data_IF_147069847469
#
_entry.id   IF_147069847469
#
_cell.length_a   1.000
_cell.length_b   1.000
_cell.length_c   1.000
_cell.angle_alpha   90.00
_cell.angle_beta   90.00
_cell.angle_gamma   90.00
#
_symmetry.space_group_name_H-M   'P 1'
#
loop_
_entity.id
_entity.type
_entity.pdbx_description
1 polymer ?
#
# COMPACT_ATOMS: atom_id res chain seq x y z
N UNK A 1 -0.81 -23.06 27.29
CA UNK A 1 -0.84 -24.96 26.98
C UNK A 1 -2.54 -25.54 26.86
N UNK A 2 -3.15 -25.38 26.94
CA UNK A 2 -4.46 -26.48 27.52
C UNK A 2 -5.64 -25.57 26.23
N UNK A 3 -5.34 -23.96 25.77
CA UNK A 3 -6.24 -23.83 24.74
C UNK A 3 -5.53 -23.24 23.52
N UNK A 4 -4.25 -23.66 23.41
CA UNK A 4 -3.40 -24.04 22.16
C UNK A 4 -4.39 -25.32 21.40
N UNK A 5 -4.05 -26.05 22.05
CA UNK A 5 -4.36 -27.87 21.26
C UNK A 5 -5.99 -27.56 20.95
N UNK A 6 -6.89 -26.74 21.78
CA UNK A 6 -8.30 -26.41 20.99
C UNK A 6 -8.43 -26.10 20.15
N UNK A 7 -7.38 -25.28 19.67
CA UNK A 7 -7.97 -24.23 18.15
C UNK A 7 -7.39 -24.97 17.34
N UNK A 8 -6.31 -26.39 17.29
CA UNK A 8 -5.62 -26.82 16.31
C UNK A 8 -6.55 -28.00 15.59
N UNK A 9 -7.67 -28.39 17.36
CA UNK A 9 -8.06 -29.30 16.71
C UNK A 9 -9.95 -29.14 16.29
N UNK A 10 -9.98 -28.06 16.38
CA UNK A 10 -11.13 -27.23 15.72
C UNK A 10 -10.89 -26.86 14.41
N UNK A 11 -9.96 -26.36 13.96
CA UNK A 11 -9.37 -25.98 12.25
C UNK A 11 -9.50 -27.59 11.46
N UNK A 12 -9.07 -28.35 12.34
CA UNK A 12 -8.56 -29.57 12.13
C UNK A 12 -10.25 -30.27 11.37
N UNK A 13 -10.96 -30.35 12.13
CA UNK A 13 -12.34 -30.76 12.46
C UNK A 13 -13.36 -30.03 11.23
N UNK A 14 -13.08 -28.69 10.51
CA UNK A 14 -13.79 -27.57 9.82
C UNK A 14 -13.03 -28.27 8.39
N UNK A 15 -12.02 -28.84 8.17
CA UNK A 15 -11.44 -29.22 7.14
C UNK A 15 -12.20 -30.81 6.58
N UNK A 16 -12.80 -31.34 7.29
CA UNK A 16 -13.53 -32.89 7.32
C UNK A 16 -14.08 -33.01 6.73
N UNK A 17 -15.42 -31.89 7.34
CA UNK A 17 -16.50 -31.67 6.78
C UNK A 17 -17.08 -30.75 5.22
N UNK A 18 -16.13 -30.83 4.57
CA UNK A 18 -16.46 -29.78 3.46
C UNK A 18 -16.41 -31.43 2.33
N UNK A 19 -17.15 -32.24 2.02
CA UNK A 19 -17.66 -33.19 1.34
C UNK A 19 -17.78 -31.92 -0.42
N UNK A 20 -16.67 -31.69 -0.68
CA UNK A 20 -16.26 -31.49 -2.24
C UNK A 20 -16.75 -32.30 -2.88
N UNK A 21 -17.66 -32.22 -3.61
CA UNK A 21 -18.09 -32.95 -5.10
C UNK A 21 -17.25 -32.29 -6.18
N UNK A 22 -15.97 -32.93 -6.04
CA UNK A 22 -15.15 -32.88 -7.02
C UNK A 22 -15.87 -33.24 -8.21
N UNK A 23 -15.93 -31.84 -8.95
CA UNK A 23 -16.77 -32.04 -10.41
C UNK A 23 -15.09 -32.17 -11.25
N UNK A 24 -14.77 -33.02 -12.01
CA UNK A 24 -13.60 -33.56 -12.61
C UNK A 24 -12.89 -32.22 -13.40
N UNK A 25 -12.40 -31.02 -12.73
CA UNK A 25 -11.92 -29.83 -13.56
C UNK A 25 -10.83 -30.29 -12.84
N UNK A 26 -10.10 -30.56 -14.02
CA UNK A 26 -8.12 -30.36 -13.50
C UNK A 26 -7.45 -29.05 -13.22
N UNK A 27 -7.07 -29.08 -11.54
CA UNK A 27 -6.23 -28.01 -10.96
C UNK A 27 -5.59 -27.33 -12.15
N UNK A 28 -5.34 -25.78 -12.54
CA UNK A 28 -4.74 -25.26 -12.89
C UNK A 28 -4.15 -23.98 -12.21
N UNK A 29 -2.72 -23.99 -12.34
CA UNK A 29 -1.84 -23.29 -11.46
C UNK A 29 -1.12 -21.66 -12.06
N UNK A 30 -1.08 -20.74 -11.91
CA UNK A 30 -0.04 -19.52 -12.77
C UNK A 30 0.85 -19.17 -11.88
N UNK A 31 2.32 -18.78 -12.51
CA UNK A 31 3.22 -18.57 -12.19
C UNK A 31 3.88 -17.37 -12.48
N UNK A 32 3.53 -16.43 -12.08
CA UNK A 32 4.31 -15.16 -12.63
C UNK A 32 4.96 -14.48 -11.47
N UNK A 33 6.22 -13.25 -12.03
CA UNK A 33 6.92 -12.39 -10.84
C UNK A 33 7.42 -11.79 -11.43
N UNK A 34 8.85 -10.83 -11.09
CA UNK A 34 9.84 -10.37 -11.92
C UNK A 34 11.41 -10.16 -10.94
N UNK A 35 12.29 -10.11 -11.50
CA UNK A 35 13.42 -9.75 -10.84
C UNK A 35 14.01 -8.05 -11.06
N UNK A 36 14.29 -7.55 -10.24
CA UNK A 36 14.59 -6.22 -10.28
C UNK A 36 15.97 -5.74 -9.38
N UNK A 37 16.85 -4.94 -10.38
CA UNK A 37 17.92 -4.62 -9.43
C UNK A 37 17.91 -3.02 -9.72
N UNK A 38 17.80 -2.89 -8.22
CA UNK A 38 18.03 -1.31 -8.26
C UNK A 38 19.25 -0.59 -6.84
N UNK A 39 19.96 -0.03 -8.10
CA UNK A 39 21.30 0.31 -7.10
C UNK A 39 21.02 2.37 -7.21
N UNK A 40 21.19 3.19 -5.41
CA UNK A 40 20.82 4.06 -5.34
C UNK A 40 22.04 4.57 -4.75
N UNK A 41 21.93 5.58 -4.70
CA UNK A 41 23.05 6.67 -4.83
C UNK A 41 22.28 7.94 -3.48
N UNK A 42 21.96 7.81 -2.47
CA UNK A 42 21.66 8.93 -1.38
C UNK A 42 22.55 10.00 -1.22
N UNK A 43 22.45 11.25 -1.25
CA UNK A 43 23.02 12.20 -0.66
C UNK A 43 22.55 13.18 0.44
N UNK A 44 23.11 12.84 1.58
CA UNK A 44 22.42 13.62 2.85
C UNK A 44 23.38 14.73 2.97
N UNK A 45 22.79 15.86 2.77
CA UNK A 45 23.03 17.52 3.77
C UNK A 45 24.09 17.38 4.77
N UNK A 46 23.72 16.18 5.47
CA UNK A 46 23.98 16.64 6.93
C UNK A 46 24.92 15.17 7.29
N UNK A 47 25.04 13.82 6.30
CA UNK A 47 25.39 12.71 6.51
C UNK A 47 26.32 12.56 5.57
N UNK A 48 27.16 11.41 6.06
CA UNK A 48 27.79 11.00 4.71
C UNK A 48 26.84 10.31 3.14
N UNK A 49 27.22 10.40 2.21
CA UNK A 49 26.55 9.52 1.39
C UNK A 49 25.99 8.40 0.88
N UNK A 50 25.46 7.59 0.92
CA UNK A 50 24.74 6.10 1.46
C UNK A 50 25.19 5.48 -0.35
N UNK A 51 25.84 4.66 -0.25
CA UNK A 51 25.60 3.57 -1.50
C UNK A 51 24.71 2.25 -1.73
N UNK A 52 23.49 2.17 -2.08
CA UNK A 52 22.63 0.79 -1.52
C UNK A 52 21.92 0.69 -2.70
N UNK A 53 22.38 -1.05 -2.49
CA UNK A 53 22.22 -1.86 -3.43
C UNK A 53 20.80 -2.48 -3.18
N UNK A 54 20.16 -2.95 -4.15
CA UNK A 54 18.86 -4.01 -3.90
C UNK A 54 18.67 -5.06 -5.46
N UNK A 55 18.82 -5.97 -4.72
CA UNK A 55 18.20 -6.88 -5.89
C UNK A 55 16.50 -7.82 -4.86
N UNK A 56 16.15 -7.30 -5.99
CA UNK A 56 14.29 -7.51 -5.62
C UNK A 56 14.08 -8.49 -6.33
N UNK A 57 13.58 -9.66 -6.03
CA UNK A 57 12.55 -10.98 -6.61
C UNK A 57 11.29 -11.04 -5.82
N UNK A 58 10.35 -11.00 -6.68
CA UNK A 58 9.16 -11.89 -6.45
C UNK A 58 8.29 -12.78 -7.41
N UNK A 59 7.96 -13.60 -6.61
CA UNK A 59 7.09 -14.99 -7.58
C UNK A 59 5.79 -15.18 -6.58
N UNK A 60 5.08 -14.85 -7.65
CA UNK A 60 3.09 -14.88 -7.80
C UNK A 60 2.71 -16.08 -8.37
N UNK A 61 2.37 -17.20 -6.83
CA UNK A 61 1.46 -18.40 -7.33
C UNK A 61 0.24 -18.39 -7.28
N UNK A 62 -1.12 -18.77 -8.05
CA UNK A 62 -2.04 -18.86 -7.85
C UNK A 62 -2.45 -20.25 -7.87
N UNK A 63 -3.35 -20.73 -7.70
CA UNK A 63 -3.92 -22.30 -7.85
C UNK A 63 -5.24 -22.17 -7.59
N UNK A 64 -6.15 -22.76 -8.94
CA UNK A 64 -7.06 -22.84 -9.17
C UNK A 64 -7.87 -24.19 -8.99
N UNK A 65 -8.83 -24.68 -8.05
CA UNK A 65 -9.61 -25.74 -7.83
C UNK A 65 -11.14 -26.07 -8.13
N UNK A 66 -11.28 -26.38 -9.25
CA UNK A 66 -12.57 -26.02 -9.70
C UNK A 66 -13.18 -24.45 -10.00
N UNK A 67 -14.37 -24.40 -9.69
CA UNK A 67 -14.48 -23.45 -9.85
C UNK A 67 -14.76 -22.35 -8.76
N UNK A 68 -14.50 -22.91 -7.60
CA UNK A 68 -14.97 -22.49 -6.46
C UNK A 68 -13.96 -21.79 -5.77
N UNK A 69 -12.66 -22.77 -5.32
CA UNK A 69 -11.81 -23.02 -4.91
C UNK A 69 -10.18 -22.13 -5.51
N UNK A 70 -9.53 -21.55 -4.59
CA UNK A 70 -8.98 -20.85 -4.98
C UNK A 70 -7.51 -20.27 -3.94
N UNK A 71 -6.53 -20.60 -4.36
CA UNK A 71 -5.02 -20.65 -3.22
C UNK A 71 -4.23 -19.66 -4.05
N UNK A 72 -3.71 -18.29 -2.51
CA UNK A 72 -2.78 -17.26 -3.43
C UNK A 72 -1.22 -17.54 -2.42
N UNK A 73 0.14 -17.64 -2.96
CA UNK A 73 1.00 -17.63 -2.55
C UNK A 73 2.15 -16.99 -3.28
N UNK A 74 2.38 -15.86 -2.67
CA UNK A 74 3.28 -14.39 -3.25
C UNK A 74 4.53 -14.76 -2.15
N UNK A 75 5.95 -14.37 -2.63
CA UNK A 75 7.12 -14.91 -1.74
C UNK A 75 8.06 -13.78 -2.92
N UNK A 76 8.40 -12.65 -1.51
CA UNK A 76 9.46 -11.77 -1.90
C UNK A 76 10.94 -12.00 -1.47
N UNK A 77 11.72 -11.94 -2.20
CA UNK A 77 13.31 -11.74 -1.74
C UNK A 77 14.23 -10.85 -1.80
N UNK A 78 14.64 -10.29 -1.16
CA UNK A 78 15.57 -9.09 -0.75
C UNK A 78 17.05 -9.16 -0.38
N UNK A 79 17.65 -8.65 -1.54
CA UNK A 79 18.99 -8.80 -1.53
C UNK A 79 19.71 -7.90 -1.70
N UNK A 80 19.84 -7.26 0.31
CA UNK A 80 20.59 -5.79 0.01
C UNK A 80 22.57 -5.81 0.60
N UNK A 81 23.33 -4.61 0.07
CA UNK A 81 24.58 -5.02 -0.54
C UNK A 81 25.01 -3.50 -0.49
N UNK A 82 26.24 -2.95 0.18
CA UNK A 82 27.04 -1.94 0.07
C UNK A 82 26.09 -0.92 1.70
N UNK A 83 25.90 -0.20 1.92
CA UNK A 83 25.27 0.51 2.58
C UNK A 83 23.12 0.15 3.09
N UNK A 84 23.44 -0.70 4.16
CA UNK A 84 22.45 -0.98 4.21
C UNK A 84 21.18 -0.05 4.76
N UNK A 85 19.73 0.12 4.13
CA UNK A 85 18.89 0.78 5.12
C UNK A 85 17.96 0.08 5.66
N UNK A 86 17.44 0.70 7.07
CA UNK A 86 16.49 -0.01 7.89
C UNK A 86 15.89 -0.61 7.31
N UNK A 87 15.50 -2.32 7.51
CA UNK A 87 14.84 -3.11 7.24
C UNK A 87 13.32 -3.15 8.02
N UNK A 88 11.95 -2.42 7.61
CA UNK A 88 11.16 -3.17 8.29
C UNK A 88 10.85 -4.59 8.75
N UNK A 89 10.16 -4.66 9.69
CA UNK A 89 10.21 -6.22 9.73
C UNK A 89 8.70 -6.63 9.73
N UNK A 90 7.77 -7.70 9.95
CA UNK A 90 6.79 -8.26 9.31
C UNK A 90 6.47 -7.98 10.80
N UNK A 91 4.95 -7.11 10.39
CA UNK A 91 4.04 -6.65 11.46
C UNK A 91 2.75 -7.53 11.13
N UNK A 92 2.44 -8.90 10.94
CA UNK A 92 1.44 -9.68 10.64
C UNK A 92 1.63 -10.52 12.25
N UNK A 93 0.01 -10.95 12.32
CA UNK A 93 -0.01 -12.32 12.91
C UNK A 93 0.94 -13.03 13.82
N UNK A 94 1.46 -13.65 12.26
CA UNK A 94 2.32 -14.71 12.24
C UNK A 94 3.43 -13.86 11.64
N UNK A 95 5.06 -13.67 12.48
CA UNK A 95 6.07 -13.58 11.49
C UNK A 95 6.53 -14.33 10.38
N UNK A 96 6.25 -13.83 9.19
CA UNK A 96 6.57 -14.48 7.87
C UNK A 96 7.78 -14.38 7.15
N UNK A 97 8.36 -13.45 7.89
CA UNK A 97 9.86 -12.54 7.36
C UNK A 97 11.08 -13.14 7.87
N UNK A 98 11.52 -13.94 7.11
CA UNK A 98 12.81 -14.33 7.12
C UNK A 98 14.01 -14.01 7.02
N UNK A 99 15.57 -13.77 7.23
CA UNK A 99 16.62 -13.47 7.32
C UNK A 99 17.80 -14.57 7.25
N UNK A 100 17.95 -14.98 5.78
CA UNK A 100 18.37 -16.15 5.69
C UNK A 100 20.17 -15.69 5.98
N UNK A 101 20.32 -14.82 5.07
CA UNK A 101 21.91 -13.98 6.09
C UNK A 101 21.62 -12.39 6.25
N UNK A 102 22.29 -12.31 7.23
CA UNK A 102 22.41 -10.76 8.02
C UNK A 102 23.87 -10.77 8.62
N UNK A 103 24.69 -9.88 7.83
CA UNK A 103 25.81 -9.34 8.04
C UNK A 103 25.68 -7.46 7.86
N UNK A 104 26.86 -7.04 8.03
CA UNK A 104 26.69 -5.52 8.33
C UNK A 104 26.86 -5.12 6.58
N UNK A 105 26.74 -5.93 5.75
CA UNK A 105 27.50 -4.74 4.34
C UNK A 105 26.26 -6.01 3.56
N UNK A 106 25.85 -7.09 3.96
CA UNK A 106 24.70 -7.95 3.15
C UNK A 106 23.92 -8.43 3.76
N UNK A 107 22.66 -8.31 3.04
CA UNK A 107 21.34 -8.90 4.16
C UNK A 107 20.85 -9.74 2.94
N UNK A 108 20.51 -11.09 2.91
CA UNK A 108 19.66 -11.83 2.18
C UNK A 108 18.08 -11.97 2.85
N UNK A 109 16.98 -11.35 2.66
CA UNK A 109 15.75 -11.55 3.36
C UNK A 109 14.53 -11.72 2.74
N UNK A 110 13.96 -12.87 3.23
CA UNK A 110 12.84 -13.61 2.20
C UNK A 110 11.04 -13.02 3.09
N UNK A 111 10.07 -12.92 2.34
CA UNK A 111 8.71 -12.66 3.25
C UNK A 111 8.13 -13.59 2.66
N UNK A 112 6.79 -13.80 2.96
CA UNK A 112 5.92 -14.53 2.81
C UNK A 112 4.99 -13.29 2.67
N UNK A 113 4.96 -12.52 1.48
CA UNK A 113 4.27 -11.02 1.19
C UNK A 113 2.46 -11.81 1.36
N UNK A 114 1.93 -12.77 0.82
CA UNK A 114 0.74 -13.52 0.64
C UNK A 114 0.31 -15.19 0.85
N UNK A 115 -0.26 -15.50 1.46
CA UNK A 115 -0.67 -16.50 1.72
C UNK A 115 -2.36 -16.68 2.19
N UNK A 116 -2.85 -16.90 1.15
CA UNK A 116 -4.56 -17.08 1.33
C UNK A 116 -5.46 -18.54 0.66
N UNK A 117 -6.29 -18.61 1.17
CA UNK A 117 -7.26 -19.39 0.70
C UNK A 117 -8.54 -18.99 0.69
N UNK A 118 -9.35 -19.16 -0.30
CA UNK A 118 -10.20 -17.85 -1.16
C UNK A 118 -11.57 -19.10 -1.64
N UNK A 119 -12.80 -19.48 -1.32
CA UNK A 119 -13.67 -19.84 -1.52
C UNK A 119 -14.98 -18.98 -1.89
N UNK A 120 -15.41 -18.98 -2.80
CA UNK A 120 -16.44 -18.54 -3.81
C UNK A 120 -17.59 -19.16 -4.41
N UNK A 121 -18.87 -18.75 -4.01
CA UNK A 121 -20.15 -19.34 -4.35
C UNK A 121 -21.13 -18.26 -4.74
N UNK A 122 -21.34 -18.47 -6.43
CA UNK A 122 -22.69 -17.47 -6.79
C UNK A 122 -22.06 -15.54 -5.96
N UNK A 123 -22.82 -15.16 -5.01
CA UNK A 123 -22.35 -13.56 -4.39
C UNK A 123 -21.42 -13.47 -3.06
N UNK A 124 -21.01 -14.67 -3.16
CA UNK A 124 -20.61 -14.41 -1.79
C UNK A 124 -19.18 -15.04 -2.29
N UNK A 125 -18.24 -14.44 -1.49
CA UNK A 125 -16.63 -14.68 -1.07
C UNK A 125 -16.02 -14.96 0.31
N UNK A 126 -15.59 -15.52 0.82
CA UNK A 126 -14.88 -15.78 1.86
C UNK A 126 -13.43 -16.37 1.77
N UNK A 127 -12.38 -15.72 2.48
CA UNK A 127 -11.35 -15.78 2.03
C UNK A 127 -10.81 -15.80 3.66
N UNK A 128 -9.77 -16.74 4.07
CA UNK A 128 -8.79 -16.23 5.23
C UNK A 128 -7.01 -16.62 4.72
N UNK A 129 -6.56 -15.76 5.58
CA UNK A 129 -4.95 -16.02 5.27
C UNK A 129 -4.66 -14.22 5.07
N UNK A 130 -3.37 -14.35 5.26
CA UNK A 130 -2.42 -13.60 4.25
C UNK A 130 -3.08 -12.46 2.71
N UNK A 131 -3.61 -11.64 3.10
CA UNK A 131 -3.89 -11.27 1.71
C UNK A 131 -3.96 -9.39 1.71
N UNK A 132 -4.64 -8.76 0.48
CA UNK A 132 -4.62 -7.61 0.41
C UNK A 132 -5.77 -7.03 0.42
N UNK A 133 -6.07 -6.45 1.17
CA UNK A 133 -7.49 -5.54 1.70
C UNK A 133 -7.42 -4.15 1.23
N UNK A 134 -8.25 -4.00 0.08
CA UNK A 134 -7.86 -2.45 -0.41
C UNK A 134 -8.95 -1.63 -0.73
N UNK A 135 -9.26 -0.23 0.36
CA UNK A 135 -10.65 -0.13 0.38
C UNK A 135 -10.33 1.20 -0.10
N UNK A 136 -9.51 2.12 -0.25
CA UNK A 136 -8.99 3.31 -0.73
C UNK A 136 -9.47 3.47 -2.08
N UNK A 137 -10.47 4.64 -2.75
CA UNK A 137 -10.67 5.00 -4.03
C UNK A 137 -9.85 5.98 -4.17
N UNK A 138 -8.84 6.65 -3.79
CA UNK A 138 -8.70 8.08 -3.91
C UNK A 138 -7.15 7.56 -5.23
N UNK A 139 -6.22 8.42 -5.51
CA UNK A 139 -5.22 8.01 -6.24
C UNK A 139 -4.21 7.48 -5.28
N UNK A 140 -4.16 9.07 -4.93
CA UNK A 140 -2.64 8.76 -3.62
C UNK A 140 -3.15 8.68 -2.52
N UNK A 141 -3.38 9.39 -1.34
CA UNK A 141 -3.73 9.24 -0.14
C UNK A 141 -5.22 8.64 0.08
N UNK A 142 -5.02 7.02 0.69
CA UNK A 142 -6.47 6.34 0.60
C UNK A 142 -6.50 6.12 2.40
N UNK A 143 -7.16 7.45 2.88
CA UNK A 143 -7.66 7.54 3.97
C UNK A 143 -8.69 6.24 4.83
N UNK A 144 -9.22 5.43 4.14
CA UNK A 144 -10.10 4.38 3.65
C UNK A 144 -9.64 3.21 3.85
N UNK A 145 -8.16 3.29 3.48
CA UNK A 145 -7.03 1.64 3.01
C UNK A 145 -6.86 1.93 5.01
N UNK A 146 -7.63 0.72 5.26
CA UNK A 146 -7.54 0.66 7.04
C UNK A 146 -6.37 0.08 7.46
N UNK A 147 -6.36 -1.34 6.41
CA UNK A 147 -5.23 -2.64 6.91
C UNK A 147 -4.15 -2.40 5.73
N UNK A 148 -3.76 -1.98 4.14
CA UNK A 148 -2.71 -1.51 3.88
C UNK A 148 -2.42 -0.27 3.77
N UNK A 149 -2.13 1.15 4.88
CA UNK A 149 -1.84 2.33 4.28
C UNK A 149 -0.33 2.54 3.14
N UNK A 150 -0.61 3.43 2.49
CA UNK A 150 0.29 3.51 1.47
C UNK A 150 1.36 4.72 1.72
N UNK A 151 2.99 4.48 1.58
CA UNK A 151 3.67 5.61 1.52
C UNK A 151 3.80 5.84 -0.08
N UNK A 152 3.67 6.86 -0.06
CA UNK A 152 3.68 7.60 -1.89
C UNK A 152 5.36 7.98 -2.00
N UNK A 153 6.08 8.20 -1.22
CA UNK A 153 7.05 8.86 -1.40
C UNK A 153 8.24 7.02 -1.48
N UNK A 154 7.98 6.02 -1.24
CA UNK A 154 8.54 4.84 -1.31
C UNK A 154 8.09 4.20 -2.78
N UNK A 155 8.38 4.79 -4.02
CA UNK A 155 8.48 4.13 -5.23
C UNK A 155 8.53 2.54 -5.66
N UNK A 156 9.58 2.09 -4.64
CA UNK A 156 9.86 0.55 -4.62
C UNK A 156 8.42 -0.41 -4.03
N UNK A 157 7.81 0.11 -3.23
CA UNK A 157 6.74 -0.20 -2.86
C UNK A 157 4.99 -0.50 -3.82
N UNK A 158 5.47 -1.17 -4.66
CA UNK A 158 4.54 -1.30 -5.86
C UNK A 158 3.60 -2.01 -5.25
N UNK A 159 3.87 -3.28 -4.77
CA UNK A 159 2.86 -4.07 -4.04
C UNK A 159 2.63 -4.10 -2.52
N UNK A 160 1.37 -3.18 -1.80
CA UNK A 160 1.41 -3.20 -0.92
C UNK A 160 1.44 -4.34 0.25
N UNK A 161 1.55 -4.55 1.46
CA UNK A 161 1.83 -5.81 2.13
C UNK A 161 0.33 -6.39 2.34
N UNK A 162 0.55 -7.36 2.39
CA UNK A 162 -1.24 -8.36 2.72
C UNK A 162 -0.96 -8.17 4.73
N UNK A 163 -2.47 -8.43 5.21
CA UNK A 163 -2.86 -7.98 6.01
C UNK A 163 -3.24 -9.71 6.47
N UNK A 164 -3.24 -10.24 7.81
CA UNK A 164 -3.43 -11.70 8.07
C UNK A 164 -4.90 -11.78 8.56
N UNK A 165 -6.12 -11.62 7.91
CA UNK A 165 -7.32 -11.15 7.66
C UNK A 165 -8.31 -12.78 7.54
N UNK A 166 -9.54 -12.59 8.20
CA UNK A 166 -10.71 -13.28 7.94
C UNK A 166 -11.73 -12.41 7.13
N UNK A 167 -11.69 -12.39 5.79
CA UNK A 167 -12.43 -11.72 4.88
C UNK A 167 -13.93 -12.09 4.24
N UNK A 168 -15.09 -11.32 4.27
CA UNK A 168 -16.46 -12.03 3.74
C UNK A 168 -16.87 -11.00 2.71
N UNK A 169 -17.38 -11.23 1.57
CA UNK A 169 -17.70 -10.11 0.10
C UNK A 169 -18.89 -10.48 0.09
N UNK A 170 -19.78 -10.08 0.25
CA UNK A 170 -21.28 -10.36 -0.79
C UNK A 170 -21.36 -9.05 -1.97
N UNK A 171 -21.63 -9.85 -3.29
CA UNK A 171 -21.93 -8.89 -4.31
C UNK A 171 -23.49 -8.75 -4.45
N UNK A 172 -23.99 -7.62 -4.32
CA UNK A 172 -25.29 -6.94 -4.78
C UNK A 172 -25.36 -7.08 -5.77
N UNK A 173 -26.69 -6.86 -6.49
CA UNK A 173 -26.83 -5.92 -7.61
C UNK A 173 -26.61 -4.67 -7.92
N UNK A 174 -26.38 -4.17 -8.97
CA UNK A 174 -26.42 -2.81 -9.36
C UNK A 174 -25.05 -2.27 -8.91
N UNK A 175 -23.54 -3.22 -9.19
CA UNK A 175 -22.75 -3.02 -8.75
C UNK A 175 -22.21 -2.82 -7.09
N UNK A 176 -23.92 -3.20 -6.23
CA UNK A 176 -23.17 -3.21 -4.68
C UNK A 176 -22.58 -4.35 -3.94
N UNK A 177 -21.82 -4.08 -2.71
CA UNK A 177 -21.02 -4.65 -2.18
C UNK A 177 -20.98 -4.97 -1.29
N UNK A 178 -21.19 -5.67 -0.11
CA UNK A 178 -20.92 -5.46 1.32
C UNK A 178 -19.67 -6.46 1.87
N UNK A 179 -18.84 -5.51 2.12
CA UNK A 179 -17.25 -6.46 2.77
C UNK A 179 -17.37 -6.52 3.92
N UNK A 180 -16.81 -7.66 4.68
CA UNK A 180 -16.21 -7.68 6.37
C UNK A 180 -15.08 -8.37 6.68
N UNK A 181 -14.27 -7.66 7.31
CA UNK A 181 -12.94 -8.25 7.49
C UNK A 181 -12.59 -8.11 9.15
N UNK A 182 -11.85 -9.10 9.00
CA UNK A 182 -11.63 -9.45 10.96
C UNK A 182 -9.97 -9.52 10.66
N UNK A 183 -9.56 -8.61 11.53
CA UNK A 183 -7.82 -8.76 11.73
C UNK A 183 -7.54 -8.88 12.82
N UNK A 184 -7.13 -9.71 13.44
CA UNK A 184 -6.45 -10.07 14.83
C UNK A 184 -4.98 -9.21 14.93
N UNK A 185 -4.22 -8.76 16.16
CA UNK A 185 -3.29 -8.41 16.33
C UNK A 185 -2.93 -9.09 17.82
N UNK A 186 -1.40 -9.51 17.84
CA UNK A 186 -1.19 -9.99 19.07
C UNK A 186 -0.98 -8.85 20.21
N UNK A 187 -0.67 -7.60 19.63
CA UNK A 187 -0.38 -6.29 20.77
C UNK A 187 -1.36 -5.56 20.98
N UNK A 188 -2.52 -5.12 19.53
CA UNK A 188 -3.18 -4.23 19.58
C UNK A 188 -4.66 -4.56 19.59
N UNK A 189 -5.14 -6.55 20.16
CA UNK A 189 -6.48 -6.68 20.41
C UNK A 189 -6.48 -6.96 18.61
N UNK A 190 -7.80 -6.19 17.95
CA UNK A 190 -8.40 -6.69 16.94
C UNK A 190 -8.80 -5.30 16.09
N UNK A 191 -8.94 -5.95 14.89
CA UNK A 191 -9.64 -4.82 14.03
C UNK A 191 -11.36 -5.44 13.28
N UNK A 192 -12.41 -5.05 13.40
CA UNK A 192 -13.42 -5.71 12.70
C UNK A 192 -14.44 -4.46 11.93
N UNK A 193 -14.29 -4.46 10.78
CA UNK A 193 -14.50 -3.30 9.74
C UNK A 193 -15.55 -3.94 9.13
N UNK A 194 -16.27 -3.18 8.24
CA UNK A 194 -17.57 -3.23 7.23
C UNK A 194 -17.47 -2.18 6.39
N UNK A 195 -17.40 -2.44 5.36
CA UNK A 195 -17.54 -1.27 3.79
C UNK A 195 -18.73 -1.82 3.08
N UNK A 196 -19.47 -1.00 2.84
CA UNK A 196 -20.52 -0.82 1.68
C UNK A 196 -20.58 -0.18 0.79
N UNK A 197 -20.44 -0.18 -0.59
CA UNK A 197 -20.49 -0.09 -1.90
C UNK A 197 -21.41 0.76 -2.57
N UNK A 198 -21.93 1.44 -3.39
CA UNK A 198 -22.93 1.63 -4.25
C UNK A 198 -22.39 2.37 -5.03
N UNK A 199 -22.63 1.95 -6.82
CA UNK A 199 -23.23 2.90 -7.55
C UNK A 199 -23.81 3.50 -8.18
N UNK A 200 -24.10 5.27 -7.67
CA UNK A 200 -25.22 5.86 -8.19
C UNK A 200 -24.71 7.14 -8.79
N UNK A 201 -25.81 7.75 -9.56
CA UNK A 201 -25.66 9.26 -10.30
C UNK A 201 -24.54 9.01 -11.28
N UNK A 202 -23.53 7.78 -11.71
CA UNK A 202 -22.20 7.77 -12.21
C UNK A 202 -21.44 8.04 -11.41
N UNK A 203 -21.41 7.69 -10.35
CA UNK A 203 -20.21 7.26 -9.33
C UNK A 203 -20.51 6.37 -8.33
N UNK A 204 -19.38 6.25 -7.83
CA UNK A 204 -19.05 5.16 -7.17
C UNK A 204 -18.90 5.73 -5.53
N UNK A 205 -19.73 5.02 -4.75
CA UNK A 205 -19.48 5.48 -3.10
C UNK A 205 -19.36 4.54 -2.27
N UNK A 206 -18.68 4.61 -1.27
CA UNK A 206 -18.49 3.79 -0.36
C UNK A 206 -18.38 4.72 1.34
N UNK A 207 -19.20 3.69 1.85
CA UNK A 207 -19.49 4.06 3.07
C UNK A 207 -18.94 2.97 4.33
N UNK A 208 -18.42 3.40 5.04
CA UNK A 208 -17.40 2.00 6.21
C UNK A 208 -17.45 2.29 7.79
N UNK A 209 -17.32 1.61 8.82
CA UNK A 209 -17.60 1.56 9.93
C UNK A 209 -16.67 0.38 10.73
N UNK A 210 -15.64 0.97 11.57
CA UNK A 210 -14.95 -0.24 12.14
C UNK A 210 -14.65 -0.35 13.42
N UNK A 211 -14.59 -1.05 14.63
CA UNK A 211 -13.68 -0.85 15.63
C UNK A 211 -12.56 -1.57 14.94
N UNK A 212 -11.44 -0.63 15.02
CA UNK A 212 -10.20 -0.12 14.80
C UNK A 212 -8.69 -0.43 16.19
N UNK A 213 -8.79 -1.47 16.05
CA UNK A 213 -7.94 -1.60 17.49
C UNK A 213 -8.51 -0.32 18.65
N UNK A 214 -7.85 0.43 19.01
CA UNK A 214 -7.70 1.21 19.95
C UNK A 214 -9.00 2.69 19.50
N UNK A 215 -9.66 2.56 18.60
CA UNK A 215 -10.20 3.59 17.63
C UNK A 215 -11.94 2.69 17.40
N UNK A 216 -12.77 3.90 17.46
CA UNK A 216 -14.01 3.45 16.49
C UNK A 216 -13.89 4.29 14.85
N UNK A 217 -14.01 3.68 13.81
CA UNK A 217 -13.59 4.51 12.66
C UNK A 217 -14.86 4.44 11.81
N UNK A 218 -14.99 5.86 11.44
CA UNK A 218 -16.37 5.98 9.97
C UNK A 218 -15.89 6.61 9.50
N UNK A 219 -15.88 5.99 7.97
CA UNK A 219 -15.44 6.71 6.95
C UNK A 219 -16.49 6.74 5.78
N UNK A 220 -16.02 7.62 4.62
CA UNK A 220 -16.63 7.21 3.52
C UNK A 220 -16.18 7.70 2.07
N UNK A 221 -16.20 7.56 1.17
CA UNK A 221 -15.69 7.28 -0.27
C UNK A 221 -16.19 7.91 -1.43
N UNK A 222 -15.88 8.55 -2.49
CA UNK A 222 -16.83 8.51 -3.70
C UNK A 222 -15.56 8.62 -5.00
N UNK A 223 -16.08 7.59 -5.64
CA UNK A 223 -15.13 8.01 -6.96
C UNK A 223 -15.97 8.10 -8.29
N UNK A 224 -15.75 9.32 -9.00
CA UNK A 224 -16.03 9.57 -10.63
C UNK A 224 -15.89 10.59 -11.37
N UNK A 225 -16.66 11.47 -11.91
CA UNK A 225 -15.83 12.23 -12.96
C UNK A 225 -16.63 13.53 -12.88
N UNK A 226 -16.04 14.50 -13.50
CA UNK A 226 -16.96 15.43 -13.17
C UNK A 226 -16.37 16.34 -14.98
N UNK A 227 -17.25 16.05 -15.79
CA UNK A 227 -17.24 16.22 -17.15
C UNK A 227 -15.91 14.79 -17.51
N UNK A 228 -14.99 15.46 -18.45
CA UNK A 228 -13.88 14.80 -18.76
C UNK A 228 -12.89 14.31 -17.68
N UNK A 229 -12.74 15.16 -16.75
CA UNK A 229 -12.14 15.08 -15.56
C UNK A 229 -12.30 14.23 -14.34
N UNK A 230 -11.40 12.82 -13.95
CA UNK A 230 -11.76 12.36 -12.53
C UNK A 230 -11.68 13.04 -11.49
N UNK A 231 -12.55 12.51 -10.77
CA UNK A 231 -13.25 13.32 -9.41
C UNK A 231 -12.93 12.07 -8.20
N UNK A 232 -12.39 11.72 -7.25
CA UNK A 232 -12.37 10.86 -6.03
C UNK A 232 -12.05 11.56 -5.00
N UNK A 233 -12.69 11.62 -3.64
CA UNK A 233 -12.19 11.56 -2.32
C UNK A 233 -12.32 10.77 -1.44
N UNK A 234 -11.93 10.55 -0.32
CA UNK A 234 -11.81 9.92 0.96
C UNK A 234 -12.14 10.79 2.73
N UNK A 235 -12.87 10.29 3.28
CA UNK A 235 -12.85 10.86 4.73
C UNK A 235 -13.41 10.03 6.18
N UNK A 236 -12.30 9.82 7.10
CA UNK A 236 -11.92 8.71 7.57
C UNK A 236 -12.03 9.42 8.77
N UNK A 237 -12.80 9.60 9.81
CA UNK A 237 -13.19 9.64 11.29
C UNK A 237 -12.93 9.11 12.30
N UNK A 238 -11.43 8.94 13.50
CA UNK A 238 -11.25 7.95 14.41
C UNK A 238 -11.43 8.62 15.59
N UNK A 239 -12.73 8.23 16.20
CA UNK A 239 -13.11 8.19 17.55
C UNK A 239 -11.85 7.36 18.60
N UNK A 240 -10.96 8.11 19.35
CA UNK A 240 -9.93 7.16 20.62
C UNK A 240 -10.92 6.90 21.60
N UNK A 241 -11.15 5.62 22.02
CA UNK A 241 -11.82 5.01 22.93
C UNK A 241 -11.14 5.28 24.07
N UNK A 242 -9.79 5.53 24.07
CA UNK A 242 -9.10 6.13 25.07
C UNK A 242 -9.21 7.25 25.62
N UNK A 243 -10.51 8.30 25.10
CA UNK A 243 -10.52 9.45 24.98
C UNK A 243 -9.19 10.61 24.84
N UNK A 244 -8.13 10.33 24.44
CA UNK A 244 -7.03 11.47 24.26
C UNK A 244 -7.05 12.08 22.72
N UNK A 245 -7.01 11.94 21.82
CA UNK A 245 -7.74 12.78 20.61
C UNK A 245 -8.21 12.06 19.53
N UNK A 246 -9.28 12.57 19.04
CA UNK A 246 -10.40 11.90 18.09
C UNK A 246 -9.12 12.16 16.54
N UNK A 247 -9.25 11.84 15.32
CA UNK A 247 -8.72 12.11 14.22
C UNK A 247 -9.49 12.73 13.32
N UNK A 248 -8.86 13.51 12.36
CA UNK A 248 -9.81 13.54 10.98
C UNK A 248 -8.99 13.31 9.93
N UNK A 249 -8.97 12.84 8.68
CA UNK A 249 -8.25 12.64 8.12
C UNK A 249 -9.00 12.37 6.50
N UNK A 250 -8.77 13.60 6.04
CA UNK A 250 -9.57 13.95 4.50
C UNK A 250 -8.53 13.61 3.33
N UNK A 251 -8.82 13.74 2.12
CA UNK A 251 -8.11 13.46 1.06
C UNK A 251 -9.36 13.89 -0.19
N UNK A 252 -8.95 14.35 -1.34
CA UNK A 252 -9.66 14.60 -2.67
C UNK A 252 -8.26 14.41 -3.71
N UNK A 253 -8.76 14.20 -5.05
CA UNK A 253 -8.01 13.94 -5.99
C UNK A 253 -8.90 14.71 -7.26
N UNK A 254 -8.22 15.23 -7.84
CA UNK A 254 -8.62 15.45 -9.71
C UNK A 254 -7.74 15.01 -10.45
N UNK A 255 -7.63 14.23 -11.64
CA UNK A 255 -6.67 13.83 -12.94
C UNK A 255 -7.72 14.09 -14.05
N UNK A 256 -6.94 14.36 -14.97
CA UNK A 256 -7.01 15.04 -16.15
C UNK A 256 -6.65 14.33 -17.16
N UNK A 257 -6.62 13.21 -18.70
CA UNK A 257 -5.61 13.34 -19.72
C UNK A 257 -6.21 14.23 -21.10
N UNK A 258 -4.91 14.76 -21.23
CA UNK A 258 -5.09 15.51 -22.45
C UNK A 258 -5.30 14.73 -23.55
N UNK A 259 -5.66 15.30 -25.41
CA UNK A 259 -5.67 14.85 -26.04
C UNK A 259 -4.70 14.53 -26.60
N UNK A 260 -3.37 15.56 -26.36
CA UNK A 260 -1.76 15.52 -26.76
C UNK A 260 -1.07 13.98 -25.68
N UNK A 261 -1.70 13.43 -24.93
CA UNK A 261 -1.04 12.67 -23.99
C UNK A 261 -0.71 12.92 -22.85
N UNK A 262 -0.79 14.21 -21.94
CA UNK A 262 -0.53 14.86 -20.75
C UNK A 262 -1.50 14.44 -20.05
N UNK A 263 -1.17 13.56 -18.69
CA UNK A 263 -1.59 12.97 -18.02
C UNK A 263 -1.44 14.12 -16.80
N UNK A 264 -2.52 15.01 -15.75
CA UNK A 264 -2.24 16.08 -14.70
C UNK A 264 -2.71 14.84 -13.56
N UNK A 265 -2.41 14.92 -12.34
CA UNK A 265 -2.68 15.17 -11.06
C UNK A 265 -2.78 15.22 -10.57
N UNK A 266 -4.01 16.34 -9.72
CA UNK A 266 -3.44 16.78 -8.44
C UNK A 266 -4.47 16.69 -6.89
N UNK A 267 -3.76 16.40 -5.85
CA UNK A 267 -4.59 15.65 -4.87
C UNK A 267 -3.70 16.73 -3.48
N UNK A 268 -5.00 16.54 -2.41
CA UNK A 268 -4.83 17.41 -1.31
C UNK A 268 -5.32 16.62 -0.48
N UNK A 269 -4.75 16.04 0.64
CA UNK A 269 -4.76 15.85 2.35
C UNK A 269 -5.08 16.27 3.25
N UNK A 270 -5.78 16.48 4.06
CA UNK A 270 -6.12 16.92 5.74
C UNK A 270 -5.71 16.01 6.50
N UNK A 271 -4.74 16.32 7.23
CA UNK A 271 -4.84 15.16 8.99
C UNK A 271 -4.99 16.25 9.87
N UNK A 272 -6.06 16.15 10.52
CA UNK A 272 -6.64 17.05 11.79
C UNK A 272 -4.90 16.77 13.01
N UNK A 273 -3.93 15.81 12.97
CA UNK A 273 -3.20 15.46 13.83
C UNK A 273 -1.79 15.87 13.44
N UNK A 274 -1.82 16.24 11.70
CA UNK A 274 -0.46 16.89 11.15
C UNK A 274 -0.22 18.20 12.01
N UNK A 275 1.48 18.57 11.96
CA UNK A 275 2.13 19.37 12.57
C UNK A 275 1.44 20.83 11.66
N UNK A 276 1.56 21.60 12.24
CA UNK A 276 1.00 23.16 11.41
C UNK A 276 2.54 24.26 11.39
N UNK A 277 3.16 23.86 12.09
CA UNK A 277 4.47 24.44 12.22
C UNK A 277 6.02 23.40 12.15
N UNK A 278 6.76 23.78 11.71
CA UNK A 278 8.08 23.20 11.37
C UNK A 278 8.68 22.47 12.86
N UNK A 279 8.75 21.56 13.21
CA UNK A 279 9.03 21.16 14.56
C UNK A 279 10.27 20.20 14.47
N UNK A 280 11.69 19.86 15.35
CA UNK A 280 12.67 19.34 14.67
C UNK A 280 11.91 18.03 15.40
N UNK A 281 11.05 17.59 15.82
CA UNK A 281 10.72 16.60 16.28
C UNK A 281 9.63 15.82 15.05
N UNK A 282 9.19 17.08 14.07
CA UNK A 282 8.47 16.10 13.24
C UNK A 282 9.34 15.91 12.19
N UNK A 283 10.37 16.41 12.13
CA UNK A 283 11.94 15.92 11.02
C UNK A 283 12.37 14.39 11.54
N UNK A 284 12.37 13.91 13.02
CA UNK A 284 12.66 12.84 13.53
C UNK A 284 11.75 11.78 13.33
N UNK A 285 10.53 12.73 13.18
CA UNK A 285 9.25 11.53 13.19
C UNK A 285 8.85 11.30 11.52
N UNK A 286 9.10 11.71 10.57
CA UNK A 286 9.36 11.68 9.13
C UNK A 286 9.53 10.03 8.68
N UNK A 287 10.70 9.40 9.57
CA UNK A 287 11.47 8.32 9.84
C UNK A 287 10.65 6.99 10.45
N UNK A 288 10.02 8.06 11.85
CA UNK A 288 9.69 6.97 12.68
C UNK A 288 8.17 6.80 12.77
N UNK A 289 7.45 7.45 12.57
CA UNK A 289 5.85 7.46 12.32
C UNK A 289 5.31 6.36 11.52
N UNK A 290 5.32 5.26 11.93
CA UNK A 290 4.79 3.88 11.15
C UNK A 290 3.12 4.77 10.41
N UNK A 291 3.52 4.89 9.33
CA UNK A 291 2.56 4.77 8.21
C UNK A 291 1.26 4.49 8.67
N UNK A 292 -0.10 4.90 8.66
CA UNK A 292 -1.40 4.39 9.22
C UNK A 292 -2.54 5.30 8.82
N UNK A 293 -3.91 4.75 8.13
CA UNK A 293 -4.74 5.40 7.55
C UNK A 293 -5.48 6.72 8.56
N UNK A 294 -4.37 7.08 9.50
CA UNK A 294 -4.73 8.26 10.51
C UNK A 294 -3.63 9.08 10.00
N UNK A 295 -2.65 9.03 9.78
CA UNK A 295 -1.24 9.86 9.60
C UNK A 295 -0.65 9.47 7.87
N UNK A 296 -1.26 9.91 7.45
CA UNK A 296 -0.49 9.35 5.85
C UNK A 296 0.43 10.11 5.12
N UNK A 297 0.40 11.10 5.91
CA UNK A 297 1.85 12.30 6.10
C UNK A 297 1.81 13.42 7.40
N UNK A 298 3.09 13.55 7.07
CA UNK A 298 3.47 14.25 8.56
C UNK A 298 2.85 15.58 8.93
N UNK A 299 2.57 16.92 7.95
CA UNK A 299 1.98 17.93 7.62
C UNK A 299 0.18 17.87 7.63
N UNK A 300 -0.19 19.00 8.47
CA UNK A 300 -1.34 19.12 8.93
C UNK A 300 -2.00 18.99 7.32
N UNK A 301 -1.78 20.06 6.27
CA UNK A 301 -1.77 19.97 4.98
C UNK A 301 -0.95 19.86 3.97
N UNK A 302 -1.57 18.70 3.15
CA UNK A 302 -0.22 18.37 2.25
C UNK A 302 -0.91 18.16 0.86
N UNK A 303 -0.47 18.80 -0.43
CA UNK A 303 -0.76 19.02 -1.96
C UNK A 303 0.35 18.41 -2.67
N UNK A 304 -0.29 17.32 -3.79
CA UNK A 304 0.46 16.77 -4.54
C UNK A 304 -0.16 17.09 -5.58
N UNK A 305 1.16 17.45 -7.00
CA UNK A 305 0.58 18.07 -8.20
C UNK A 305 1.59 16.68 -9.42
N UNK A 306 1.15 15.89 -10.15
CA UNK A 306 1.78 15.26 -10.91
C UNK A 306 1.63 15.29 -12.46
N UNK A 307 2.65 15.10 -13.09
CA UNK A 307 2.34 15.11 -14.44
C UNK A 307 2.92 13.90 -15.03
N UNK A 308 2.59 13.23 -16.25
CA UNK A 308 3.09 12.30 -16.59
C UNK A 308 2.84 12.17 -18.12
N UNK A 309 3.87 11.99 -18.73
CA UNK A 309 3.74 12.51 -20.52
C UNK A 309 4.63 10.88 -21.19
N UNK A 310 3.60 10.20 -21.95
CA UNK A 310 4.56 8.88 -22.87
C UNK A 310 5.16 10.43 -24.19
N UNK A 311 6.34 10.28 -24.21
CA UNK A 311 6.90 10.55 -25.57
C UNK A 311 7.11 10.02 -26.91
N UNK A 312 7.23 8.66 -26.63
CA UNK A 312 7.13 8.03 -27.59
C UNK A 312 6.45 6.25 -26.90
N UNK A 313 5.92 5.54 -27.64
CA UNK A 313 5.26 4.42 -26.95
C UNK A 313 6.31 3.53 -25.53
N UNK A 314 7.81 3.05 -25.92
CA UNK A 314 8.40 3.02 -25.16
C UNK A 314 8.77 4.02 -23.55
N UNK A 315 9.06 5.19 -24.10
CA UNK A 315 9.37 6.09 -23.16
C UNK A 315 8.43 7.10 -22.49
N UNK A 316 8.05 7.08 -21.13
CA UNK A 316 7.27 7.41 -20.52
C UNK A 316 7.72 8.65 -19.61
N UNK A 317 7.49 9.62 -19.35
CA UNK A 317 8.15 10.39 -18.23
C UNK A 317 6.85 11.00 -17.20
N UNK A 318 7.79 11.07 -16.30
CA UNK A 318 6.59 11.59 -15.15
C UNK A 318 7.59 12.91 -14.00
N UNK A 319 6.93 13.56 -13.45
CA UNK A 319 7.08 14.60 -12.63
C UNK A 319 6.63 14.63 -11.61
N UNK A 320 6.87 14.09 -9.79
CA UNK A 320 5.84 14.81 -9.32
C UNK A 320 6.13 15.61 -8.26
N UNK A 321 5.86 16.75 -7.50
CA UNK A 321 5.60 17.83 -6.84
C UNK A 321 4.66 17.61 -5.80
N UNK A 322 5.22 17.37 -4.42
CA UNK A 322 4.31 17.45 -3.05
C UNK A 322 4.93 18.34 -2.34
N UNK A 323 3.93 19.52 -1.30
CA UNK A 323 4.24 20.08 -0.66
C UNK A 323 3.75 19.85 0.21
N UNK A 324 4.46 19.68 1.94
CA UNK A 324 3.94 19.36 3.52
C UNK A 324 3.99 20.93 3.89
N UNK A 325 2.49 21.57 3.73
CA UNK A 325 2.99 22.87 4.28
C UNK A 325 2.88 23.15 5.95
N UNK A 326 2.31 22.26 6.80
CA UNK A 326 3.04 22.54 8.15
C UNK A 326 4.37 22.37 8.46
N UNK A 327 4.79 21.58 7.73
CA UNK A 327 6.49 21.34 8.08
C UNK A 327 7.03 21.88 6.94
N UNK A 328 6.45 22.36 6.06
CA UNK A 328 7.38 22.99 4.78
C UNK A 328 8.28 22.49 4.16
N UNK A 329 7.60 20.81 3.91
CA UNK A 329 8.46 19.90 3.10
C UNK A 329 8.20 20.28 1.97
N UNK A 330 9.15 20.48 0.95
CA UNK A 330 8.92 20.42 -0.40
C UNK A 330 9.73 18.75 -0.77
N UNK A 331 9.15 18.02 -1.77
CA UNK A 331 9.41 17.03 -2.43
C UNK A 331 9.54 17.39 -3.92
N UNK A 332 10.35 17.21 -4.74
CA UNK A 332 10.60 16.63 -6.33
C UNK A 332 11.04 15.83 -6.45
N UNK A 333 9.75 15.16 -7.62
CA UNK A 333 10.72 13.50 -7.96
C UNK A 333 10.26 13.64 -9.65
N UNK A 334 11.49 13.89 -10.47
CA UNK A 334 11.49 13.38 -12.10
C UNK A 334 11.61 11.92 -12.28
N UNK A 335 11.22 11.25 -13.34
CA UNK A 335 11.53 9.74 -13.82
C UNK A 335 11.08 9.82 -15.38
N UNK A 336 12.12 9.07 -15.87
CA UNK A 336 11.94 8.32 -17.19
C UNK A 336 11.89 7.05 -17.09
N UNK A 337 10.86 5.80 -17.56
CA UNK A 337 11.13 4.89 -18.02
C UNK A 337 11.21 4.57 -19.31
N UNK A 338 11.90 3.19 -19.85
CA UNK A 338 12.18 2.99 -21.04
C UNK A 338 11.82 1.58 -21.03
N UNK A 339 10.57 0.73 -21.94
CA UNK A 339 10.05 -0.31 -21.92
C UNK A 339 11.04 -1.00 -23.23
N UNK A 340 12.09 -1.94 -22.39
CA UNK A 340 13.68 -2.29 -23.77
C UNK A 340 12.23 -3.27 -24.57
N UNK A 341 11.49 -4.05 -23.35
CA UNK A 341 10.88 -5.29 -24.48
C UNK A 341 9.29 -5.24 -23.53
N UNK A 342 9.16 -6.45 -24.04
CA UNK A 342 7.88 -6.80 -23.23
C UNK A 342 8.00 -6.97 -21.96
N UNK A 343 9.46 -7.48 -21.46
CA UNK A 343 10.21 -8.20 -20.24
C UNK A 343 11.01 -7.36 -19.70
N UNK A 344 11.07 -6.68 -20.38
CA UNK A 344 12.40 -6.13 -19.78
C UNK A 344 12.09 -4.27 -19.50
N UNK A 345 12.44 -3.61 -18.69
CA UNK A 345 11.94 -1.96 -18.49
C UNK A 345 13.13 -1.57 -17.73
N UNK A 346 13.59 -0.30 -18.07
CA UNK A 346 14.75 0.38 -17.15
C UNK A 346 13.80 1.52 -16.50
N UNK A 347 14.04 2.16 -15.90
CA UNK A 347 13.99 3.68 -14.94
C UNK A 347 15.17 4.56 -14.48
N UNK A 348 15.23 5.65 -14.57
CA UNK A 348 15.53 6.37 -13.74
C UNK A 348 15.09 7.38 -12.95
N UNK A 349 14.82 7.39 -11.86
CA UNK A 349 14.27 8.42 -10.73
C UNK A 349 15.67 8.88 -9.72
N UNK A 350 14.21 10.06 -9.68
CA UNK A 350 15.54 11.23 -8.82
C UNK A 350 14.52 11.74 -7.46
N UNK A 351 15.34 11.73 -6.42
CA UNK A 351 14.42 12.69 -5.37
C UNK A 351 15.20 13.37 -4.82
N UNK A 352 14.20 14.65 -4.62
CA UNK A 352 14.35 15.66 -3.80
C UNK A 352 13.76 16.17 -2.72
N UNK A 353 14.53 16.13 -1.27
CA UNK A 353 14.18 16.84 -0.37
C UNK A 353 14.34 18.10 0.15
N UNK A 354 13.44 19.21 0.37
CA UNK A 354 14.00 20.37 0.53
C UNK A 354 13.04 20.79 2.26
N UNK A 355 14.14 21.23 3.12
CA UNK A 355 13.10 21.56 4.10
C UNK A 355 13.43 23.25 4.25
N UNK A 356 12.49 23.81 4.57
CA UNK A 356 12.12 25.38 5.50
C UNK A 356 13.10 25.35 6.74
N UNK A 357 14.27 25.85 6.91
CA UNK A 357 14.56 26.32 8.36
C UNK A 357 15.52 27.59 8.58
N UNK A 358 13.86 27.79 9.16
CA UNK A 358 14.37 29.36 9.60
C UNK A 358 13.80 30.58 8.56
N UNK A 359 12.78 30.00 7.61
CA UNK A 359 12.81 30.84 5.91
C UNK A 359 13.99 30.40 4.85
N UNK A 360 14.86 29.80 5.31
CA UNK A 360 15.67 29.56 3.91
C UNK A 360 15.37 27.93 3.95
N UNK A 361 14.93 27.40 2.37
CA UNK A 361 14.51 26.18 1.54
C UNK A 361 15.66 25.91 1.75
N UNK A 362 16.01 24.44 2.17
CA UNK A 362 17.35 23.96 2.03
C UNK A 362 17.37 22.36 1.30
N UNK A 363 18.01 21.79 0.84
CA UNK A 363 18.05 20.26 -0.15
C UNK A 363 18.27 19.65 1.24
N UNK A 364 17.81 18.63 1.41
CA UNK A 364 18.48 18.00 3.16
C UNK A 364 18.53 16.34 2.46
N UNK A 365 18.01 15.74 1.62
CA UNK A 365 18.70 14.39 0.27
C UNK A 365 18.15 14.78 -0.75
N UNK A 366 19.04 14.07 -1.44
CA UNK A 366 18.87 13.95 -3.00
C UNK A 366 19.07 12.15 -3.45
N UNK A 367 18.07 11.52 -3.63
CA UNK A 367 18.38 10.21 -3.75
C UNK A 367 18.27 10.25 -5.48
N UNK A 368 18.99 9.28 -5.64
CA UNK A 368 19.30 8.69 -7.48
C UNK A 368 19.25 7.46 -7.45
N UNK A 369 18.00 6.43 -8.32
CA UNK A 369 18.10 5.27 -8.68
C UNK A 369 18.17 5.22 -10.11
N UNK A 370 18.42 3.88 -10.20
CA UNK A 370 18.72 3.31 -11.60
C UNK A 370 17.52 1.97 -11.26
N UNK A 371 16.59 1.82 -12.09
CA UNK A 371 15.81 0.42 -11.88
C UNK A 371 15.82 -0.31 -13.46
N UNK A 372 16.58 -1.78 -13.00
CA UNK A 372 16.48 -2.38 -14.10
C UNK A 372 15.26 -3.80 -13.92
N UNK A 373 14.30 -4.07 -14.74
CA UNK A 373 13.78 -4.99 -14.34
C UNK A 373 12.71 -6.21 -15.27
N UNK A 374 13.35 -7.29 -14.63
CA UNK A 374 12.77 -8.45 -15.76
C UNK A 374 11.59 -9.41 -15.31
N UNK A 375 10.68 -9.20 -15.93
CA UNK A 375 9.02 -9.38 -15.48
C UNK A 375 9.48 -10.93 -16.38
N UNK A 376 8.42 -11.90 -15.83
CA UNK A 376 8.10 -13.15 -16.44
C UNK A 376 6.86 -14.00 -16.05
#
# INVERSE_FOLDING_TARGET
MILKNKFISFTFLLLISFNISAQKLKPSFTLNGYAKYLPALMDYSFFESENNNLIHNRLNMRGYFGNNLSLGFEIRNRIFFGDIPAIEGDNGLINMSYYIVREDNFILNSMIDRLWVKYQIDKIEFSIGRQRVNWGVNTIWNNNDLFNAYNFIDFDYIERPGSDVIRFIYSGDNLSSLEIVYMPNERKGYALAGLYKINSFGYDFQILAANYFDDIVIGGGWAGNIKDAGFKGELSYFIDKNKFKNSLSLSSSFDYSTKSGFYFLGSYLYNSNGFNEPNFLSLVNINANVLSPKNLMPSKHSYLFQVNKSITPPINTSLSILYGHGIKLLYFSPSISYDISSRFDASIISQFFYLDNLGDFKNILKGYYLQIKYSF
#
